data_IF_472079412748
#
_entry.id   IF_472079412748
#
_cell.length_a   1.000
_cell.length_b   1.000
_cell.length_c   1.000
_cell.angle_alpha   90.00
_cell.angle_beta   90.00
_cell.angle_gamma   90.00
#
_symmetry.space_group_name_H-M   'P 1'
#
loop_
_entity.id
_entity.type
_entity.pdbx_description
1 polymer ?
#
# COMPACT_ATOMS: atom_id res chain seq x y z
N UNK A 1 10.87 -7.18 -8.73
CA UNK A 1 10.75 -6.30 -7.86
C UNK A 1 8.96 -7.22 -7.36
N UNK A 2 9.23 -7.06 -5.73
CA UNK A 2 8.48 -8.13 -4.65
C UNK A 2 7.83 -7.24 -4.02
N UNK A 3 6.11 -7.86 -4.61
CA UNK A 3 4.89 -6.60 -3.62
C UNK A 3 5.19 -6.87 -2.30
N UNK A 4 5.25 -5.69 -1.22
CA UNK A 4 4.85 -5.73 0.27
C UNK A 4 3.43 -5.00 0.32
N UNK A 5 2.74 -5.97 0.55
CA UNK A 5 1.25 -5.35 1.03
C UNK A 5 0.31 -6.50 0.94
N UNK A 6 -0.39 -6.39 2.53
CA UNK A 6 -1.20 -7.63 2.87
C UNK A 6 -2.58 -8.01 2.58
N UNK A 7 -3.04 -6.45 1.97
CA UNK A 7 -4.76 -6.61 1.66
C UNK A 7 -4.92 -7.04 -0.44
N UNK A 8 -4.18 -6.98 -1.13
CA UNK A 8 -4.07 -7.20 -2.50
C UNK A 8 -3.20 -8.59 -3.09
N UNK A 9 -3.02 -8.96 -2.37
CA UNK A 9 -2.48 -10.36 -3.60
C UNK A 9 -3.33 -10.52 -4.54
N UNK A 10 -2.74 -10.54 -5.35
CA UNK A 10 -3.02 -11.16 -6.94
C UNK A 10 -3.33 -9.65 -7.69
N UNK A 11 -2.83 -8.41 -7.32
CA UNK A 11 -2.38 -7.35 -8.48
C UNK A 11 -1.56 -7.51 -9.17
N UNK A 12 -1.50 -7.11 -10.27
CA UNK A 12 -0.85 -6.95 -11.55
C UNK A 12 -0.85 -5.83 -11.69
N UNK A 13 0.30 -4.82 -11.82
CA UNK A 13 0.72 -3.75 -12.44
C UNK A 13 0.59 -3.80 -13.95
N UNK A 14 -0.30 -3.32 -14.26
CA UNK A 14 -0.45 -2.90 -15.79
C UNK A 14 0.60 -2.23 -16.44
N UNK A 15 0.35 -1.03 -16.16
CA UNK A 15 1.03 0.57 -16.52
C UNK A 15 1.56 1.52 -15.20
N UNK A 16 2.78 1.89 -15.30
CA UNK A 16 2.79 2.79 -14.49
C UNK A 16 2.95 4.76 -14.92
N UNK A 17 2.81 5.24 -14.23
CA UNK A 17 2.46 6.83 -15.01
C UNK A 17 2.92 7.48 -13.48
N UNK A 18 3.39 8.92 -14.04
CA UNK A 18 3.81 9.91 -12.99
C UNK A 18 2.96 10.08 -12.16
N UNK A 19 3.10 10.39 -10.85
CA UNK A 19 1.96 10.42 -9.62
C UNK A 19 1.26 11.89 -9.92
N UNK A 20 2.22 13.14 -10.22
CA UNK A 20 1.46 14.25 -10.48
C UNK A 20 0.40 14.29 -11.85
N UNK A 21 0.80 13.44 -12.76
CA UNK A 21 -0.17 13.35 -13.55
C UNK A 21 -1.59 12.54 -13.43
N UNK A 22 -1.20 11.94 -12.44
CA UNK A 22 -2.69 11.36 -12.12
C UNK A 22 -3.63 12.05 -10.78
N UNK A 23 -2.62 13.05 -10.08
CA UNK A 23 -3.77 13.42 -9.04
C UNK A 23 -4.02 14.62 -9.62
N UNK A 24 -3.17 15.50 -10.92
CA UNK A 24 -4.01 16.27 -11.85
C UNK A 24 -5.24 15.92 -12.49
N UNK A 25 -5.07 14.53 -12.29
CA UNK A 25 -6.86 14.26 -13.30
C UNK A 25 -6.25 13.81 -14.51
N UNK A 26 -5.22 14.34 -15.05
CA UNK A 26 -4.28 13.79 -16.58
C UNK A 26 -4.30 12.62 -16.85
N UNK A 27 -5.45 11.81 -16.90
CA UNK A 27 -5.96 10.85 -17.36
C UNK A 27 -6.95 10.27 -18.10
N UNK A 28 -6.80 9.63 -18.75
CA UNK A 28 -8.09 9.06 -19.66
C UNK A 28 -9.42 7.64 -18.71
N UNK A 29 -10.76 8.26 -18.45
CA UNK A 29 -11.33 6.99 -18.08
C UNK A 29 -11.29 5.60 -18.59
N UNK A 30 -10.17 5.55 -19.73
CA UNK A 30 -10.25 4.55 -20.60
C UNK A 30 -8.62 4.60 -21.36
N UNK A 31 -8.28 3.20 -20.59
CA UNK A 31 -6.76 3.56 -20.48
C UNK A 31 -6.32 2.11 -21.46
N UNK A 32 -5.69 1.90 -22.34
CA UNK A 32 -5.26 0.76 -23.35
C UNK A 32 -3.57 0.71 -22.75
N UNK A 33 -3.66 -0.61 -22.55
CA UNK A 33 -2.40 -1.33 -22.53
C UNK A 33 -1.99 -2.53 -23.14
N UNK A 34 -1.02 -2.60 -24.07
CA UNK A 34 -1.32 -3.62 -25.42
C UNK A 34 -2.37 -4.14 -25.97
N UNK A 35 -2.83 -4.67 -25.76
CA UNK A 35 -4.38 -5.12 -26.26
C UNK A 35 -5.48 -4.92 -25.56
N UNK A 36 -5.48 -4.65 -24.13
CA UNK A 36 -6.32 -4.35 -23.44
C UNK A 36 -6.70 -3.12 -23.05
N UNK A 37 -7.57 -2.64 -22.60
CA UNK A 37 -8.59 -1.38 -22.47
C UNK A 37 -8.93 -1.92 -20.92
N UNK A 38 -8.65 -0.76 -20.03
CA UNK A 38 -8.87 -0.47 -18.95
C UNK A 38 -9.89 0.53 -18.50
N UNK A 39 -10.75 0.16 -17.69
CA UNK A 39 -11.86 1.84 -17.08
C UNK A 39 -11.17 2.10 -15.82
N UNK A 40 -10.80 3.40 -15.66
CA UNK A 40 -10.76 3.68 -14.26
C UNK A 40 -11.15 5.35 -13.90
N UNK A 41 -11.61 5.03 -12.75
CA UNK A 41 -12.66 5.92 -11.91
C UNK A 41 -11.98 7.08 -11.65
N UNK A 42 -11.83 8.22 -12.05
CA UNK A 42 -11.77 9.43 -11.53
C UNK A 42 -12.32 10.01 -10.21
N UNK A 43 -11.99 10.47 -9.73
CA UNK A 43 -12.95 11.31 -8.74
C UNK A 43 -12.61 10.31 -7.14
N UNK A 44 -11.93 9.85 -7.03
CA UNK A 44 -12.08 8.57 -6.05
C UNK A 44 -11.36 9.25 -4.62
N UNK A 45 -12.19 9.27 -3.62
CA UNK A 45 -11.73 9.85 -1.99
C UNK A 45 -9.87 9.17 -2.25
N UNK A 46 -9.63 8.81 -2.83
CA UNK A 46 -8.43 7.88 -2.95
C UNK A 46 -7.30 8.94 -3.50
N UNK A 47 -7.58 9.62 -4.55
CA UNK A 47 -6.80 10.24 -5.66
C UNK A 47 -6.58 11.76 -4.53
N UNK A 48 -8.16 11.89 -4.31
CA UNK A 48 -7.85 13.22 -3.35
C UNK A 48 -7.12 13.46 -2.10
N UNK A 49 -7.35 12.18 -1.45
CA UNK A 49 -6.65 11.70 -0.43
C UNK A 49 -5.29 12.15 -0.36
N UNK A 50 -4.29 11.56 -1.90
CA UNK A 50 -3.07 11.53 -2.46
C UNK A 50 -2.29 12.87 -2.25
N UNK A 51 -3.50 13.74 -3.50
CA UNK A 51 -3.37 14.88 -3.81
C UNK A 51 -2.98 15.98 -2.20
N UNK A 52 -3.66 15.51 -1.39
CA UNK A 52 -3.45 16.24 0.22
C UNK A 52 -1.79 16.04 0.29
N UNK A 53 -1.51 15.20 0.50
CA UNK A 53 0.03 14.53 0.76
C UNK A 53 0.27 13.02 0.46
N UNK A 54 1.43 12.10 -0.98
CA UNK A 54 1.78 10.94 -0.75
C UNK A 54 2.37 10.68 0.58
N UNK A 55 2.65 11.50 1.84
CA UNK A 55 3.41 11.14 2.75
C UNK A 55 2.77 10.26 3.77
N UNK A 56 2.84 9.35 4.58
CA UNK A 56 2.42 8.27 5.46
C UNK A 56 2.55 9.24 6.57
N UNK A 57 1.50 9.32 6.96
CA UNK A 57 1.65 10.37 8.37
C UNK A 57 1.79 9.76 9.80
N UNK A 58 2.11 8.73 9.61
CA UNK A 58 2.23 7.75 10.60
C UNK A 58 4.07 8.05 11.10
N UNK A 59 4.61 6.96 9.62
CA UNK A 59 6.04 6.53 9.40
C UNK A 59 6.74 7.68 8.80
N UNK A 60 6.07 8.49 8.10
CA UNK A 60 6.74 9.12 7.06
C UNK A 60 7.05 8.83 5.38
N UNK A 61 7.12 7.43 5.59
CA UNK A 61 7.47 7.36 4.07
C UNK A 61 6.73 7.53 3.00
N UNK A 62 7.39 8.24 2.05
CA UNK A 62 6.61 9.00 0.95
C UNK A 62 6.27 8.34 -0.32
N UNK A 63 5.50 8.21 -0.66
CA UNK A 63 4.45 7.37 -1.85
C UNK A 63 4.89 8.34 -3.04
N UNK A 64 5.85 7.57 -4.29
CA UNK A 64 6.69 7.86 -5.32
C UNK A 64 6.44 7.39 -6.54
N UNK A 65 5.25 6.01 -6.95
CA UNK A 65 5.20 5.81 -7.75
C UNK A 65 4.04 5.61 -7.87
N UNK A 66 3.39 5.62 -9.18
CA UNK A 66 1.60 5.36 -9.44
C UNK A 66 1.53 3.89 -10.54
N UNK A 67 1.42 3.21 -9.89
CA UNK A 67 0.84 2.13 -10.98
C UNK A 67 -0.90 2.08 -11.63
N UNK A 68 -1.18 1.54 -12.18
CA UNK A 68 -1.84 1.22 -12.47
C UNK A 68 -2.36 -0.46 -12.30
N UNK A 69 -3.46 -0.59 -11.21
CA UNK A 69 -3.44 -2.11 -11.05
C UNK A 69 -4.43 -2.63 -11.56
N UNK A 70 -4.81 -3.86 -11.79
CA UNK A 70 -6.01 -4.86 -11.97
C UNK A 70 -5.78 -6.37 -11.37
N UNK A 71 -6.74 -6.76 -11.24
CA UNK A 71 -7.11 -8.07 -10.27
C UNK A 71 -6.42 -8.60 -11.70
N UNK A 72 -6.86 -8.89 -12.86
CA UNK A 72 -6.48 -9.78 -13.89
C UNK A 72 -6.28 -8.48 -15.16
N UNK A 73 -5.48 -9.60 -15.93
CA UNK A 73 -5.37 -8.84 -17.18
C UNK A 73 -6.44 -9.40 -17.79
N UNK A 74 -6.69 -8.22 -18.84
CA UNK A 74 -7.51 -7.86 -19.91
C UNK A 74 -9.26 -7.65 -18.95
N UNK A 75 -9.28 -7.73 -17.47
CA UNK A 75 -10.24 -7.69 -16.76
C UNK A 75 -10.48 -5.76 -16.77
N UNK A 76 -11.46 -5.30 -17.36
CA UNK A 76 -12.02 -3.90 -17.73
C UNK A 76 -12.16 -2.73 -16.69
N UNK A 77 -11.53 -3.47 -15.32
CA UNK A 77 -11.16 -2.25 -13.93
C UNK A 77 -10.33 -2.68 -13.42
N UNK A 78 -9.75 -1.58 -13.55
CA UNK A 78 -8.23 -1.11 -12.71
C UNK A 78 -8.19 0.43 -12.05
N UNK A 79 -7.41 0.67 -11.15
CA UNK A 79 -6.86 2.25 -10.16
C UNK A 79 -5.71 1.86 -10.53
N UNK A 80 -5.42 3.72 -10.37
CA UNK A 80 -4.07 3.73 -9.91
C UNK A 80 -3.93 3.74 -8.92
N UNK A 81 -2.62 3.09 -7.95
CA UNK A 81 -2.21 2.68 -6.57
C UNK A 81 -0.81 3.40 -6.40
N UNK A 82 -0.79 4.22 -5.47
CA UNK A 82 0.28 4.71 -4.93
C UNK A 82 1.64 3.65 -4.49
N UNK A 83 2.78 4.08 -4.57
CA UNK A 83 3.50 3.14 -3.71
C UNK A 83 4.88 3.64 -3.37
N UNK A 84 4.84 3.40 -1.89
CA UNK A 84 6.55 4.25 -1.73
C UNK A 84 7.40 3.22 -1.56
N UNK A 85 8.36 3.19 -1.87
CA UNK A 85 9.91 1.95 -2.20
C UNK A 85 10.63 2.28 -1.14
N UNK A 86 10.92 0.73 -0.35
CA UNK A 86 12.09 0.67 0.66
C UNK A 86 12.29 -0.93 0.51
N UNK A 87 13.64 -0.40 0.77
CA UNK A 87 14.53 -1.83 0.32
C UNK A 87 14.37 -2.45 -0.49
N UNK A 88 14.02 -1.73 -2.34
CA UNK A 88 13.62 -2.74 -3.08
C UNK A 88 12.41 -3.19 -2.99
N UNK A 89 11.09 -3.02 -2.00
CA UNK A 89 9.99 -3.25 -2.15
C UNK A 89 9.09 -2.30 -1.59
N UNK A 90 7.85 -2.58 -2.40
CA UNK A 90 7.04 -1.54 -2.81
C UNK A 90 6.14 -1.70 -1.68
N UNK A 91 5.58 -0.91 -1.03
CA UNK A 91 4.76 -0.89 0.04
C UNK A 91 3.12 0.41 -0.46
N UNK A 92 2.45 -0.15 -0.76
CA UNK A 92 1.02 0.25 -1.05
C UNK A 92 0.72 1.52 -0.27
N UNK A 93 -0.02 2.61 -0.71
CA UNK A 93 0.29 3.87 0.20
C UNK A 93 -1.75 3.34 0.05
N UNK A 94 -2.44 3.77 1.19
CA UNK A 94 -3.98 3.95 1.76
C UNK A 94 -4.34 4.65 2.12
N UNK A 95 -5.46 5.24 1.65
CA UNK A 95 -6.36 6.39 2.66
C UNK A 95 -6.86 5.81 4.02
N UNK A 96 -6.72 6.57 4.87
CA UNK A 96 -7.06 5.93 6.64
C UNK A 96 -8.14 7.26 6.64
N UNK A 97 -8.88 6.70 7.37
CA UNK A 97 -9.96 7.12 8.13
C UNK A 97 -9.23 8.26 9.46
N UNK A 98 -9.31 9.63 9.80
CA UNK A 98 -9.33 10.13 10.71
C UNK A 98 -9.72 9.66 11.99
N UNK A 99 -10.98 9.78 11.71
CA UNK A 99 -11.91 9.22 12.65
C UNK A 99 -12.71 8.15 12.04
N UNK A 100 -12.05 6.69 12.78
CA UNK A 100 -12.33 5.34 12.44
C UNK A 100 -14.09 5.40 11.89
N UNK A 101 -14.33 4.52 10.84
CA UNK A 101 -15.85 4.27 10.29
C UNK A 101 -16.41 3.58 11.26
N UNK A 102 -16.26 2.73 11.86
CA UNK A 102 -16.68 2.10 13.54
C UNK A 102 -16.86 2.75 14.69
N UNK A 103 -16.27 4.09 14.30
CA UNK A 103 -16.76 5.45 15.40
C UNK A 103 -17.34 6.95 15.00
N UNK A 104 -18.21 6.08 13.16
CA UNK A 104 -19.13 7.15 12.67
C UNK A 104 -18.54 8.27 11.97
N UNK A 105 -17.50 7.64 11.35
CA UNK A 105 -16.41 8.64 10.75
C UNK A 105 -16.71 8.54 8.78
N UNK A 106 -16.76 9.69 8.46
CA UNK A 106 -17.62 10.50 6.95
C UNK A 106 -16.32 9.51 6.29
N UNK A 107 -16.71 9.41 4.98
CA UNK A 107 -15.92 9.04 3.81
C UNK A 107 -16.02 10.46 3.39
N UNK A 108 -15.67 11.51 3.49
CA UNK A 108 -15.57 12.39 3.22
C UNK A 108 -13.50 13.55 2.81
N UNK A 109 -12.95 13.99 2.08
CA UNK A 109 -11.87 13.96 1.95
C UNK A 109 -10.68 14.74 3.07
N UNK A 110 -11.92 15.74 4.37
CA UNK A 110 -11.67 16.34 5.53
C UNK A 110 -10.99 15.11 6.28
N UNK A 111 -11.78 13.92 6.25
CA UNK A 111 -11.99 12.84 7.12
C UNK A 111 -10.58 11.58 6.28
N UNK A 112 -9.80 11.85 5.93
CA UNK A 112 -8.74 11.23 4.82
C UNK A 112 -7.32 11.78 5.10
N UNK A 113 -6.82 10.88 5.70
CA UNK A 113 -5.14 10.87 5.01
C UNK A 113 -4.23 9.65 4.64
N UNK A 114 -3.59 10.27 4.38
CA UNK A 114 -2.55 9.25 3.97
C UNK A 114 -1.85 8.32 4.59
N UNK A 115 -1.83 7.08 4.56
CA UNK A 115 -1.31 5.85 5.64
C UNK A 115 -0.85 4.70 4.83
N UNK A 116 0.78 4.01 4.63
CA UNK A 116 1.17 3.07 4.13
C UNK A 116 0.14 2.04 4.99
N UNK A 117 0.06 1.39 4.24
CA UNK A 117 -0.69 -0.54 4.60
C UNK A 117 -0.04 -0.78 5.93
N UNK A 118 1.41 -0.83 5.96
CA UNK A 118 1.88 -1.30 7.15
C UNK A 118 1.21 -0.58 8.31
N UNK A 119 1.61 1.08 8.59
CA UNK A 119 0.94 1.84 9.88
C UNK A 119 -0.57 1.47 9.78
N UNK A 120 -1.60 1.42 8.67
CA UNK A 120 -3.22 1.21 8.65
C UNK A 120 -3.23 -0.04 9.01
N UNK A 121 -2.19 -1.94 8.78
CA UNK A 121 -2.75 -2.45 8.96
C UNK A 121 -2.27 -2.71 10.95
N UNK A 122 -1.49 -1.97 11.46
CA UNK A 122 -1.16 -2.09 12.92
C UNK A 122 -2.07 -0.70 13.49
N UNK A 123 -2.75 -0.14 12.72
CA UNK A 123 -3.84 0.64 13.23
C UNK A 123 -5.04 0.26 13.75
N UNK A 124 -5.84 -0.90 12.37
CA UNK A 124 -7.22 -0.98 12.37
C UNK A 124 -8.07 0.23 12.50
N UNK A 125 -8.63 0.05 13.77
CA UNK A 125 -9.89 0.67 13.95
C UNK A 125 -9.26 1.62 15.54
N UNK A 126 -8.30 1.51 16.28
CA UNK A 126 -7.78 2.18 17.19
C UNK A 126 -7.32 3.37 16.59
N UNK A 127 -7.74 4.28 17.81
CA UNK A 127 -8.44 5.76 18.26
C UNK A 127 -7.03 6.28 18.98
N UNK A 128 -5.78 6.07 18.42
CA UNK A 128 -4.90 6.28 19.20
C UNK A 128 -4.06 7.72 18.84
N UNK A 129 -3.43 8.90 18.84
CA UNK A 129 -2.57 9.57 18.60
C UNK A 129 -1.17 9.07 18.00
N UNK A 130 -1.06 9.51 17.05
CA UNK A 130 0.12 9.14 15.45
C UNK A 130 1.05 8.66 16.15
N UNK A 131 2.13 8.97 17.46
CA UNK A 131 3.46 9.18 17.69
C UNK A 131 2.83 7.89 18.29
N UNK A 132 1.84 7.45 19.29
CA UNK A 132 1.30 5.91 20.15
C UNK A 132 1.20 4.77 19.13
N UNK A 133 1.10 5.68 18.20
CA UNK A 133 0.72 4.38 16.38
C UNK A 133 2.08 3.92 15.81
N UNK A 134 2.99 4.88 15.79
CA UNK A 134 4.11 4.88 15.27
C UNK A 134 5.08 4.06 16.36
N UNK A 135 5.36 3.87 17.51
CA UNK A 135 5.89 3.19 18.50
C UNK A 135 5.28 1.77 18.39
N UNK A 136 3.75 1.60 18.54
CA UNK A 136 3.24 0.48 18.20
C UNK A 136 3.34 -0.26 16.89
N UNK A 137 4.08 0.50 16.30
CA UNK A 137 4.68 -0.41 14.32
C UNK A 137 5.66 -0.32 14.42
N UNK A 138 6.54 0.59 14.91
CA UNK A 138 8.29 -0.05 15.40
C UNK A 138 8.38 -1.70 16.54
N UNK A 139 7.74 -1.84 17.21
CA UNK A 139 7.85 -2.71 17.89
C UNK A 139 7.11 -3.77 17.26
N UNK A 140 6.16 -3.69 16.90
CA UNK A 140 5.21 -5.08 16.34
C UNK A 140 6.36 -5.38 14.66
N UNK A 141 6.68 -4.14 14.31
CA UNK A 141 7.41 -4.87 12.68
C UNK A 141 8.73 -5.04 13.26
N UNK A 142 9.79 -4.75 14.21
CA UNK A 142 10.63 -5.45 14.89
C UNK A 142 10.58 -6.42 15.31
N UNK A 143 9.61 -7.35 16.22
CA UNK A 143 8.74 -8.45 16.74
C UNK A 143 9.02 -9.78 15.53
N UNK A 144 8.00 -8.98 14.09
CA UNK A 144 7.72 -9.56 13.14
C UNK A 144 8.72 -10.06 12.47
N UNK A 145 10.28 -9.37 12.32
CA UNK A 145 11.32 -8.84 11.63
C UNK A 145 12.20 -10.13 12.49
N UNK A 146 12.45 -10.39 13.67
CA UNK A 146 12.89 -11.11 14.17
C UNK A 146 12.70 -12.45 14.29
N UNK A 147 11.27 -12.60 14.28
CA UNK A 147 10.53 -14.30 14.07
C UNK A 147 10.68 -14.76 12.63
N UNK A 148 11.11 -14.23 11.51
CA UNK A 148 11.20 -14.33 10.25
C UNK A 148 12.71 -14.36 10.34
N UNK A 149 13.93 -13.84 10.84
CA UNK A 149 15.02 -14.23 10.55
C UNK A 149 15.49 -15.64 11.29
N UNK A 150 14.30 -15.90 12.72
CA UNK A 150 14.44 -17.51 13.31
C UNK A 150 14.16 -18.39 12.54
N UNK A 151 12.94 -17.81 12.21
CA UNK A 151 12.43 -19.17 11.03
C UNK A 151 13.47 -19.18 9.80
N UNK A 152 13.65 -18.50 9.25
CA UNK A 152 14.38 -18.63 7.79
C UNK A 152 15.76 -19.68 8.57
N UNK A 153 16.94 -18.89 9.85
CA UNK A 153 18.03 -19.86 10.53
C UNK A 153 17.65 -21.12 10.59
N UNK A 154 16.36 -21.18 11.12
CA UNK A 154 15.77 -22.95 11.27
C UNK A 154 15.65 -23.45 10.10
N UNK A 155 14.95 -23.04 8.84
CA UNK A 155 15.17 -23.71 7.79
C UNK A 155 16.81 -24.40 7.24
N UNK A 156 17.34 -22.99 7.17
CA UNK A 156 18.88 -23.58 6.96
C UNK A 156 19.28 -24.56 8.18
N UNK A 157 19.56 -24.22 9.25
CA UNK A 157 20.27 -25.12 9.74
C UNK A 157 19.53 -27.15 9.68
N UNK A 158 18.19 -27.21 9.32
CA UNK A 158 17.46 -28.17 8.77
C UNK A 158 18.50 -28.74 7.40
N UNK A 159 18.10 -27.84 6.80
CA UNK A 159 19.01 -28.03 5.37
C UNK A 159 20.12 -28.56 5.27
N UNK A 160 21.14 -27.94 5.94
CA UNK A 160 22.35 -28.83 6.57
C UNK A 160 22.54 -29.56 7.19
N UNK A 161 21.60 -30.27 7.92
CA UNK A 161 21.76 -31.47 8.35
C UNK A 161 21.42 -32.60 7.26
N UNK A 162 20.61 -31.96 6.35
CA UNK A 162 20.24 -33.71 5.45
C UNK A 162 21.25 -33.84 4.60
N UNK A 163 21.89 -32.29 3.86
CA UNK A 163 23.56 -32.78 2.97
C UNK A 163 24.22 -33.18 3.95
N UNK A 164 24.44 -33.31 4.98
CA UNK A 164 26.22 -34.53 5.35
C UNK A 164 25.19 -36.10 5.97
N UNK A 165 24.23 -36.44 5.06
CA UNK A 165 23.55 -37.41 5.23
C UNK A 165 23.35 -38.48 3.79
#
# INVERSE_FOLDING_TARGET
>A
MEYVGTREKGLIHVAERPVRDILAGHFHTKITVGQYTYNVRHGSLRYLTFDKSCVCCCCGVVGRRMFLDAHNVGCGSAHFNLYAEWNNKLILMTKDHIVPRSKGGEDVVENMRTMCTICNGHRGDLDIPLDELYELVIVKERARLARHDRAVRALLAEHMKRSWL
#
